data_IF_906094387180
#
_entry.id   IF_906094387180
#
_cell.length_a   1.000
_cell.length_b   1.000
_cell.length_c   1.000
_cell.angle_alpha   90.00
_cell.angle_beta   90.00
_cell.angle_gamma   90.00
#
_symmetry.space_group_name_H-M   'P 1'
#
loop_
_entity.id
_entity.type
_entity.pdbx_description
1 polymer ?
#
# COMPACT_ATOMS: atom_id res chain seq x y z
N UNK A 1 -15.54 -47.07 16.47
CA UNK A 1 -15.51 -45.70 15.59
C UNK A 1 -15.91 -45.77 14.37
N UNK A 2 -17.42 -44.92 14.06
CA UNK A 2 -18.42 -45.40 12.82
C UNK A 2 -17.16 -44.37 11.78
N UNK A 3 -18.04 -45.30 10.47
CA UNK A 3 -16.84 -44.55 9.00
C UNK A 3 -17.81 -42.87 8.91
N UNK A 4 -19.51 -42.80 9.67
CA UNK A 4 -19.17 -41.22 9.51
C UNK A 4 -18.71 -40.55 10.43
N UNK A 5 -18.05 -40.89 11.55
CA UNK A 5 -16.99 -39.91 12.67
C UNK A 5 -15.83 -39.88 11.43
N UNK A 6 -15.24 -40.72 11.06
CA UNK A 6 -14.13 -40.33 10.00
C UNK A 6 -13.96 -39.53 9.19
N UNK A 7 -15.44 -39.49 8.52
CA UNK A 7 -15.73 -38.27 7.25
C UNK A 7 -15.82 -37.03 8.30
N UNK A 8 -16.28 -36.61 8.94
CA UNK A 8 -16.73 -35.63 9.45
C UNK A 8 -15.24 -34.98 10.12
N UNK A 9 -14.71 -35.59 10.61
CA UNK A 9 -13.61 -34.89 11.31
C UNK A 9 -12.06 -35.28 10.42
N UNK A 10 -12.62 -36.12 8.92
CA UNK A 10 -11.81 -35.36 7.65
C UNK A 10 -12.07 -33.93 7.02
N UNK A 11 -13.13 -34.13 6.89
CA UNK A 11 -13.77 -32.81 6.51
C UNK A 11 -13.21 -31.08 7.20
N UNK A 12 -13.81 -31.56 8.63
CA UNK A 12 -12.96 -30.92 9.83
C UNK A 12 -11.72 -30.31 9.66
N UNK A 13 -10.48 -31.24 9.41
CA UNK A 13 -9.59 -30.76 8.86
C UNK A 13 -9.17 -30.23 7.76
N UNK A 14 -9.85 -30.81 6.79
CA UNK A 14 -9.50 -30.26 5.47
C UNK A 14 -10.38 -28.78 5.08
N UNK A 15 -10.88 -28.44 6.29
CA UNK A 15 -11.86 -27.28 6.15
C UNK A 15 -10.83 -26.11 6.51
N UNK A 16 -10.35 -26.77 8.09
CA UNK A 16 -9.26 -25.95 8.57
C UNK A 16 -8.23 -25.51 7.83
N UNK A 17 -7.83 -27.01 7.10
CA UNK A 17 -6.31 -26.65 6.66
C UNK A 17 -6.31 -25.48 5.46
N UNK A 18 -7.85 -25.21 4.35
CA UNK A 18 -7.88 -24.37 3.46
C UNK A 18 -8.17 -23.36 3.80
N UNK A 19 -8.77 -22.80 5.20
CA UNK A 19 -9.34 -21.71 5.81
C UNK A 19 -8.08 -21.05 6.07
N UNK A 20 -6.97 -21.75 6.90
CA UNK A 20 -5.53 -21.30 6.78
C UNK A 20 -5.19 -20.75 6.15
N UNK A 21 -5.01 -21.44 5.20
CA UNK A 21 -4.42 -21.58 4.14
C UNK A 21 -5.37 -19.97 2.88
N UNK A 22 -6.03 -20.06 2.55
CA UNK A 22 -6.85 -18.94 2.40
C UNK A 22 -6.48 -17.87 2.87
N UNK A 23 -6.67 -17.62 4.14
CA UNK A 23 -6.87 -16.84 5.17
C UNK A 23 -5.32 -15.90 5.33
N UNK A 24 -4.20 -17.23 5.48
CA UNK A 24 -2.80 -16.33 5.17
C UNK A 24 -2.46 -16.06 3.95
N UNK A 25 -2.55 -16.36 2.62
CA UNK A 25 -2.40 -16.02 1.65
C UNK A 25 -3.22 -14.92 0.92
N UNK A 26 -4.43 -14.79 1.46
CA UNK A 26 -5.19 -13.17 1.14
C UNK A 26 -4.65 -12.10 2.25
N UNK A 27 -4.34 -12.80 3.71
CA UNK A 27 -3.88 -11.34 4.21
C UNK A 27 -2.09 -10.81 3.85
N UNK A 28 -1.48 -12.08 3.39
CA UNK A 28 -0.23 -11.81 2.87
C UNK A 28 -0.38 -10.41 1.86
N UNK A 29 -1.02 -11.41 0.54
CA UNK A 29 -1.60 -9.97 -0.73
C UNK A 29 -2.44 -8.54 -0.50
N UNK A 30 -3.11 -8.79 0.34
CA UNK A 30 -3.63 -7.55 0.94
C UNK A 30 -2.92 -7.02 1.62
N UNK A 31 -1.83 -7.23 2.48
CA UNK A 31 -0.94 -6.58 3.85
C UNK A 31 0.26 -5.64 2.73
N UNK A 32 0.51 -6.49 1.98
CA UNK A 32 1.60 -6.35 1.16
C UNK A 32 1.29 -4.82 -0.19
N UNK A 33 0.20 -5.25 -0.58
CA UNK A 33 -0.84 -3.90 -1.17
C UNK A 33 -0.78 -2.96 -0.46
N UNK A 34 -1.37 -2.84 0.58
CA UNK A 34 -2.07 -1.49 1.48
C UNK A 34 -0.30 -1.07 2.05
N UNK A 35 0.85 -1.75 1.80
CA UNK A 35 1.81 -1.53 1.71
C UNK A 35 2.66 -0.57 0.92
N UNK A 36 2.64 -0.87 -0.05
CA UNK A 36 2.78 -0.61 -1.17
C UNK A 36 2.09 0.82 -1.82
N UNK A 37 0.54 1.27 -1.10
CA UNK A 37 0.12 1.53 -1.75
C UNK A 37 0.24 2.73 -0.78
N UNK A 38 0.37 3.15 0.11
CA UNK A 38 0.61 3.89 1.89
C UNK A 38 1.99 4.50 1.72
N UNK A 39 3.29 3.45 0.95
CA UNK A 39 4.76 4.32 0.84
C UNK A 39 4.82 4.96 -0.77
N UNK A 40 3.52 4.63 -1.67
CA UNK A 40 3.59 5.62 -2.37
C UNK A 40 2.93 6.85 -2.30
N UNK A 41 1.95 6.90 -1.58
CA UNK A 41 1.71 8.27 -0.82
C UNK A 41 2.05 9.38 -0.16
N UNK A 42 3.21 8.48 1.10
CA UNK A 42 4.28 9.13 2.10
C UNK A 42 5.33 9.49 0.64
N UNK A 43 5.90 8.75 0.10
CA UNK A 43 7.05 9.67 -1.01
C UNK A 43 6.73 10.52 -2.20
N UNK A 44 5.27 10.46 -2.27
CA UNK A 44 4.54 11.77 -3.03
C UNK A 44 4.63 12.74 -1.94
N UNK A 45 3.94 12.92 -0.49
CA UNK A 45 4.17 13.77 0.44
C UNK A 45 5.53 14.56 0.11
N UNK A 46 6.24 13.58 0.38
CA UNK A 46 7.69 13.78 0.58
C UNK A 46 8.52 14.50 -0.72
N UNK A 47 8.08 14.32 -1.54
CA UNK A 47 8.22 14.99 -2.84
C UNK A 47 7.74 16.26 -2.60
N UNK A 48 6.72 16.76 -2.41
CA UNK A 48 6.22 17.90 -2.31
C UNK A 48 6.84 18.61 -1.18
N UNK A 49 7.09 17.87 0.09
CA UNK A 49 7.80 19.02 0.92
C UNK A 49 8.83 19.52 1.01
N UNK A 50 9.38 18.48 0.03
CA UNK A 50 11.23 18.51 -0.81
C UNK A 50 10.51 20.05 -1.65
N UNK A 51 9.89 19.87 -2.53
CA UNK A 51 9.46 21.13 -3.59
C UNK A 51 9.03 22.38 -2.52
N UNK A 52 8.60 21.98 -1.38
CA UNK A 52 8.55 23.49 -0.93
C UNK A 52 9.65 24.26 -0.05
N UNK A 53 10.27 23.12 0.04
CA UNK A 53 11.67 23.57 0.75
C UNK A 53 12.30 24.73 -0.27
N UNK A 54 12.32 23.71 -1.54
CA UNK A 54 13.14 24.40 -2.21
C UNK A 54 12.89 25.50 -2.95
N UNK A 55 11.44 25.76 -2.85
CA UNK A 55 10.64 27.12 -3.28
C UNK A 55 11.38 28.27 -2.22
N UNK A 56 10.91 27.49 -0.94
CA UNK A 56 11.91 28.45 0.24
C UNK A 56 13.18 28.69 0.34
N UNK A 57 13.57 28.26 -0.44
CA UNK A 57 15.45 28.63 -0.60
C UNK A 57 15.34 29.32 -1.74
N UNK A 58 14.58 30.24 -2.81
CA UNK A 58 14.49 30.43 -3.51
C UNK A 58 14.97 29.62 -5.09
N UNK A 59 14.91 29.00 -5.25
CA UNK A 59 14.57 27.73 -5.95
C UNK A 59 14.08 28.12 -7.28
N UNK A 60 14.02 28.13 -8.82
CA UNK A 60 12.78 28.62 -9.15
C UNK A 60 11.50 27.97 -9.67
N UNK A 61 10.46 27.95 -9.84
CA UNK A 61 9.46 27.13 -9.85
C UNK A 61 9.65 26.02 -10.98
N UNK A 62 10.16 26.89 -12.30
CA UNK A 62 9.60 26.02 -13.28
C UNK A 62 11.24 24.85 -13.27
N UNK A 63 11.90 24.83 -12.87
CA UNK A 63 12.91 24.03 -12.48
C UNK A 63 12.74 22.74 -11.58
N UNK A 64 11.55 23.22 -10.47
CA UNK A 64 11.09 22.20 -9.55
C UNK A 64 10.09 21.27 -10.43
N UNK A 65 9.05 22.14 -10.94
CA UNK A 65 8.10 21.20 -12.28
C UNK A 65 8.57 20.75 -12.99
N UNK A 66 10.26 21.29 -13.90
CA UNK A 66 10.65 19.95 -14.58
C UNK A 66 10.97 18.76 -14.35
N UNK A 67 11.61 18.75 -12.83
CA UNK A 67 12.58 17.83 -12.10
C UNK A 67 11.95 17.07 -11.31
N UNK A 68 10.55 17.29 -10.69
CA UNK A 68 9.53 16.63 -10.08
C UNK A 68 8.27 16.18 -10.05
N UNK A 69 8.42 16.28 -12.07
CA UNK A 69 7.10 15.87 -12.19
C UNK A 69 6.11 16.54 -11.08
N UNK A 70 5.44 17.66 -11.19
CA UNK A 70 4.78 18.08 -10.26
C UNK A 70 3.70 18.85 -10.72
N UNK A 71 3.06 19.05 -10.95
CA UNK A 71 2.01 20.29 -11.78
C UNK A 71 1.91 21.30 -10.27
N UNK A 72 1.99 22.44 -11.49
CA UNK A 72 1.32 23.80 -11.04
C UNK A 72 0.19 23.82 -9.58
N UNK A 73 -0.50 23.06 -10.35
CA UNK A 73 -2.25 22.71 -9.06
C UNK A 73 -1.18 22.18 -8.20
N UNK A 74 -0.70 21.10 -8.12
CA UNK A 74 -0.04 20.65 -6.85
C UNK A 74 0.76 21.46 -6.02
N UNK A 75 1.45 22.77 -6.38
CA UNK A 75 1.74 23.59 -6.16
C UNK A 75 1.75 24.67 -5.55
N UNK A 76 0.25 24.97 -5.83
CA UNK A 76 -0.45 26.42 -5.96
C UNK A 76 -1.37 25.43 -4.93
N UNK A 77 -1.90 24.48 -4.16
CA UNK A 77 -2.60 24.25 -3.50
C UNK A 77 -1.98 24.04 -2.09
N UNK A 78 -0.85 24.11 -2.01
CA UNK A 78 0.06 24.25 -0.57
C UNK A 78 -0.25 25.39 -0.22
N UNK A 79 -0.67 25.61 0.87
CA UNK A 79 -0.54 27.10 2.24
C UNK A 79 1.07 27.67 2.09
#
# INVERSE_FOLDING_TARGET
MCIAQRLQDKGRQEGLQLGIKLGIELGIELGIELGIAQERLRAHQRQIELARNLLKSGVNLEIIIKNFYLTREELVSLP
#
